data_IF_356231093061
#
_entry.id   IF_356231093061
#
_cell.length_a   1.000
_cell.length_b   1.000
_cell.length_c   1.000
_cell.angle_alpha   90.00
_cell.angle_beta   90.00
_cell.angle_gamma   90.00
#
_symmetry.space_group_name_H-M   'P 1'
#
loop_
_entity.id
_entity.type
_entity.pdbx_description
1 polymer ?
#
# COMPACT_ATOMS: atom_id res chain seq x y z
N UNK A 1 -32.40 15.02 -3.80
CA UNK A 1 -32.23 14.13 -3.08
C UNK A 1 -31.87 13.13 -4.16
N UNK A 2 -30.59 12.67 -3.52
CA UNK A 2 -29.31 11.52 -3.70
C UNK A 2 -30.47 10.20 -3.10
N UNK A 3 -31.06 8.95 -3.81
CA UNK A 3 -31.48 7.92 -3.56
C UNK A 3 -30.54 6.67 -3.94
N UNK A 4 -30.27 5.92 -2.84
CA UNK A 4 -29.06 4.63 -2.70
C UNK A 4 -30.24 3.38 -2.35
N UNK A 5 -29.84 2.55 -2.72
CA UNK A 5 -30.54 1.02 -2.13
C UNK A 5 -29.63 0.11 -2.28
N UNK A 6 -29.35 -0.11 -0.76
CA UNK A 6 -27.82 -1.24 -0.52
C UNK A 6 -28.77 -2.94 -0.94
N UNK A 7 -28.27 -3.74 -1.18
CA UNK A 7 -28.58 -4.78 -1.41
C UNK A 7 -27.37 -6.01 -0.57
N UNK A 8 -27.94 -6.50 0.72
CA UNK A 8 -27.02 -7.15 1.48
C UNK A 8 -27.02 -8.77 0.65
N UNK A 9 -26.22 -9.46 1.17
CA UNK A 9 -25.88 -10.89 0.94
C UNK A 9 -26.12 -11.81 2.15
N UNK A 10 -26.06 -11.62 3.34
CA UNK A 10 -26.23 -11.95 4.56
C UNK A 10 -26.59 -11.12 5.68
N UNK A 11 -26.94 -11.65 6.61
CA UNK A 11 -27.50 -10.82 7.65
C UNK A 11 -26.89 -10.07 8.49
N UNK A 12 -25.35 -10.51 8.50
CA UNK A 12 -24.29 -9.59 8.96
C UNK A 12 -23.91 -8.23 8.36
N UNK A 13 -24.21 -8.47 6.75
CA UNK A 13 -23.59 -7.22 5.75
C UNK A 13 -25.05 -6.67 6.19
N UNK A 14 -26.26 -7.02 6.07
CA UNK A 14 -27.93 -6.39 6.47
C UNK A 14 -27.42 -5.33 7.79
N UNK A 15 -26.61 -6.18 8.90
CA UNK A 15 -26.95 -4.97 9.85
C UNK A 15 -25.39 -4.05 9.80
N UNK A 16 -24.26 -4.39 9.16
CA UNK A 16 -22.78 -3.36 8.66
C UNK A 16 -23.84 -2.39 8.15
N UNK A 17 -24.74 -2.70 6.85
CA UNK A 17 -24.95 -1.39 5.82
C UNK A 17 -26.08 -0.53 6.36
N UNK A 18 -26.82 -1.45 7.86
CA UNK A 18 -27.92 -0.64 8.14
C UNK A 18 -27.48 0.59 9.05
N UNK A 19 -25.89 -0.01 9.70
CA UNK A 19 -25.21 1.17 10.50
C UNK A 19 -24.60 1.90 10.01
N UNK A 20 -23.82 1.44 8.79
CA UNK A 20 -23.28 2.80 7.81
C UNK A 20 -24.22 3.61 6.95
N UNK A 21 -25.62 3.42 6.50
CA UNK A 21 -26.41 4.22 6.33
C UNK A 21 -27.06 5.33 7.13
N UNK A 22 -27.06 4.98 8.14
CA UNK A 22 -27.52 5.62 9.58
C UNK A 22 -26.04 6.64 9.72
N UNK A 23 -25.41 6.10 10.01
CA UNK A 23 -23.94 6.99 9.81
C UNK A 23 -23.93 8.26 8.87
N UNK A 24 -23.83 7.50 7.39
CA UNK A 24 -24.10 8.60 6.37
C UNK A 24 -25.21 9.53 6.47
N UNK A 25 -26.22 9.00 6.50
CA UNK A 25 -27.55 10.39 6.96
C UNK A 25 -26.79 11.09 8.02
N UNK A 26 -25.96 10.60 9.20
CA UNK A 26 -25.88 11.69 10.21
C UNK A 26 -24.34 12.47 9.57
N UNK A 27 -23.86 12.33 8.65
CA UNK A 27 -22.97 13.15 8.17
C UNK A 27 -21.58 12.48 8.97
N UNK A 28 -21.09 11.38 9.28
CA UNK A 28 -20.39 10.82 10.03
C UNK A 28 -19.40 9.83 9.51
N UNK A 29 -18.59 10.50 8.79
CA UNK A 29 -16.94 9.53 8.40
C UNK A 29 -15.66 9.25 9.41
N UNK A 30 -15.51 8.29 9.28
CA UNK A 30 -13.84 8.05 10.34
C UNK A 30 -13.08 9.17 10.28
N UNK A 31 -12.85 9.75 11.19
CA UNK A 31 -11.32 10.76 11.26
C UNK A 31 -10.23 9.93 10.52
N UNK A 32 -9.65 10.93 10.11
CA UNK A 32 -8.28 11.08 9.08
C UNK A 32 -7.40 10.09 10.66
N UNK A 33 -6.72 9.03 10.74
CA UNK A 33 -5.49 8.50 11.39
C UNK A 33 -4.58 8.10 10.21
N UNK A 34 -3.76 9.15 10.55
CA UNK A 34 -2.52 9.22 10.06
C UNK A 34 -1.39 8.35 10.11
N UNK A 35 -0.70 7.29 9.59
CA UNK A 35 0.12 6.66 10.24
C UNK A 35 1.54 7.26 10.28
N UNK A 36 1.47 7.41 11.82
CA UNK A 36 3.13 8.26 11.80
C UNK A 36 4.72 6.90 11.48
N UNK A 37 5.53 8.19 12.17
CA UNK A 37 6.84 7.13 12.24
C UNK A 37 7.37 6.31 10.69
N UNK A 38 6.53 6.51 9.43
CA UNK A 38 6.72 6.37 8.73
C UNK A 38 8.05 5.85 8.12
N UNK A 39 9.05 5.33 8.43
CA UNK A 39 10.40 5.30 7.86
C UNK A 39 10.50 4.84 6.05
N UNK A 40 9.65 4.15 6.30
CA UNK A 40 9.87 4.01 4.46
C UNK A 40 9.10 4.77 3.39
N UNK A 41 7.84 5.37 4.00
CA UNK A 41 8.16 7.05 3.24
C UNK A 41 9.17 7.86 2.99
N UNK A 42 9.61 8.14 4.39
CA UNK A 42 10.76 9.05 4.86
C UNK A 42 11.91 8.07 3.61
N UNK A 43 12.56 7.16 3.56
CA UNK A 43 13.32 6.65 3.16
C UNK A 43 13.41 6.90 1.50
N UNK A 44 12.10 6.09 0.61
CA UNK A 44 12.01 6.68 -0.53
C UNK A 44 12.09 8.23 -0.75
N UNK A 45 11.37 9.12 -0.20
CA UNK A 45 11.63 10.82 -0.83
C UNK A 45 13.40 10.98 -0.37
N UNK A 46 14.20 10.18 0.38
CA UNK A 46 15.75 10.54 0.77
C UNK A 46 16.20 10.04 -0.67
N UNK A 47 15.44 9.02 -1.12
CA UNK A 47 16.21 8.44 -2.59
C UNK A 47 15.45 9.03 -3.59
N UNK A 48 14.31 9.66 -3.39
CA UNK A 48 14.18 10.49 -4.39
C UNK A 48 14.72 11.64 -4.68
N UNK A 49 15.00 12.48 -3.62
CA UNK A 49 16.02 13.90 -3.66
C UNK A 49 16.89 13.30 -4.32
N UNK A 50 17.83 12.52 -3.85
CA UNK A 50 18.96 12.30 -4.67
C UNK A 50 19.09 12.09 -5.87
N UNK A 51 18.08 11.24 -6.18
CA UNK A 51 18.00 11.33 -7.32
C UNK A 51 17.97 12.50 -8.32
N UNK A 52 17.16 13.45 -7.95
CA UNK A 52 16.96 14.53 -8.23
C UNK A 52 18.70 15.83 -8.07
N UNK A 53 18.83 16.11 -7.07
CA UNK A 53 19.81 16.78 -6.93
C UNK A 53 20.92 16.63 -6.53
N UNK A 54 21.57 15.54 -6.54
CA UNK A 54 22.63 14.52 -6.63
C UNK A 54 23.29 15.05 -5.45
N UNK A 55 23.90 15.86 -5.12
CA UNK A 55 23.87 16.44 -3.64
C UNK A 55 22.76 16.76 -2.63
N UNK A 56 22.83 16.02 -1.68
CA UNK A 56 21.88 16.87 -0.60
C UNK A 56 22.31 16.84 0.83
N UNK A 57 22.04 17.84 1.43
CA UNK A 57 22.21 18.39 3.07
C UNK A 57 20.88 17.53 3.79
N UNK A 58 21.27 16.72 4.49
CA UNK A 58 20.67 15.85 5.48
C UNK A 58 19.51 16.70 6.12
N UNK A 59 20.34 17.96 6.98
CA UNK A 59 19.29 18.47 8.36
C UNK A 59 18.34 19.19 6.89
N UNK A 60 18.58 20.42 6.08
CA UNK A 60 17.60 20.39 5.21
C UNK A 60 16.17 19.55 5.01
N UNK A 61 17.29 18.24 4.08
CA UNK A 61 15.98 17.82 3.73
C UNK A 61 15.16 16.98 4.94
N UNK A 62 15.60 16.65 6.09
CA UNK A 62 14.61 16.47 7.39
C UNK A 62 13.91 17.84 7.76
N UNK A 63 14.53 18.38 7.92
CA UNK A 63 13.63 19.67 8.21
C UNK A 63 12.33 19.71 7.23
N UNK A 64 12.55 19.54 5.85
CA UNK A 64 11.34 19.91 5.19
C UNK A 64 10.57 18.63 4.77
N UNK A 65 11.10 17.46 5.27
CA UNK A 65 10.10 16.00 5.98
C UNK A 65 10.04 15.57 7.01
N UNK A 66 10.41 16.40 7.78
CA UNK A 66 9.48 16.89 9.02
C UNK A 66 7.98 17.22 9.47
N UNK A 67 7.53 18.10 8.54
CA UNK A 67 6.85 18.96 8.85
C UNK A 67 5.73 17.50 7.90
N UNK A 68 5.76 16.62 7.51
CA UNK A 68 4.89 15.93 7.22
C UNK A 68 4.08 15.33 7.72
N UNK A 69 2.60 15.18 7.91
CA UNK A 69 2.25 14.31 9.07
C UNK A 69 2.74 12.50 9.13
N UNK A 70 2.87 11.78 8.08
CA UNK A 70 3.32 10.35 8.00
C UNK A 70 4.73 10.19 8.62
N UNK A 71 5.74 10.98 8.99
CA UNK A 71 7.22 10.96 9.50
C UNK A 71 7.41 12.34 10.66
N UNK A 72 6.45 13.29 11.05
CA UNK A 72 6.42 14.25 11.81
C UNK A 72 6.84 13.98 13.45
N UNK A 73 6.56 12.58 13.54
CA UNK A 73 6.85 12.04 14.96
C UNK A 73 8.49 11.25 14.96
N UNK A 74 9.61 11.48 13.36
CA UNK A 74 10.88 10.97 13.86
C UNK A 74 11.49 11.29 14.31
N UNK A 75 12.69 10.95 15.84
CA UNK A 75 13.21 11.91 16.35
C UNK A 75 14.27 11.55 15.62
N UNK A 76 15.34 12.45 16.29
CA UNK A 76 17.30 12.54 15.53
C UNK A 76 17.85 11.30 15.38
N UNK A 77 17.44 10.39 16.36
CA UNK A 77 18.19 8.81 16.26
C UNK A 77 17.41 8.22 15.23
N UNK A 78 15.88 8.77 15.03
CA UNK A 78 15.35 7.72 14.04
C UNK A 78 15.75 8.40 12.61
N UNK A 79 16.09 9.18 12.54
CA UNK A 79 16.86 9.95 11.30
C UNK A 79 18.20 9.28 10.67
N UNK A 80 19.18 9.51 12.11
CA UNK A 80 20.21 9.08 11.38
C UNK A 80 20.20 7.55 11.44
N UNK A 81 19.56 6.61 12.11
CA UNK A 81 19.44 4.87 12.24
C UNK A 81 19.03 5.16 10.40
N UNK A 82 18.11 5.76 9.92
CA UNK A 82 17.43 5.56 8.65
C UNK A 82 19.00 6.02 7.62
N UNK A 83 19.59 6.89 7.53
CA UNK A 83 20.22 7.67 6.73
C UNK A 83 21.47 6.58 7.12
N UNK A 84 21.83 6.28 8.07
CA UNK A 84 23.37 4.52 8.13
C UNK A 84 22.22 3.84 7.14
N UNK A 85 21.26 3.50 7.49
CA UNK A 85 20.58 2.02 6.61
C UNK A 85 20.47 2.46 5.31
N UNK A 86 20.06 3.25 4.92
CA UNK A 86 20.36 3.93 3.58
C UNK A 86 21.81 3.99 3.04
N UNK A 87 22.85 3.98 3.67
CA UNK A 87 24.42 4.18 3.16
C UNK A 87 24.95 2.43 3.29
N UNK A 88 24.06 2.01 3.98
CA UNK A 88 24.76 0.71 4.12
C UNK A 88 24.31 -0.24 2.95
N UNK A 89 23.02 0.08 3.16
CA UNK A 89 22.08 -0.17 1.28
C UNK A 89 23.19 0.05 -0.08
N UNK A 90 24.12 1.15 0.08
CA UNK A 90 24.47 1.81 -1.25
C UNK A 90 23.18 2.14 -1.92
N UNK A 91 22.45 3.04 -1.39
CA UNK A 91 21.34 3.72 -1.60
C UNK A 91 22.05 5.39 -1.61
N UNK A 92 22.37 5.75 -0.28
CA UNK A 92 23.13 6.85 -0.17
C UNK A 92 24.93 6.97 -0.37
N UNK A 93 25.67 7.63 -0.70
CA UNK A 93 26.67 8.12 0.48
C UNK A 93 26.87 8.98 1.08
N UNK A 94 27.54 9.03 2.75
CA UNK A 94 27.87 10.33 3.01
C UNK A 94 29.56 10.90 2.35
N UNK A 95 29.43 12.27 2.00
CA UNK A 95 30.94 12.91 1.96
C UNK A 95 31.07 13.12 3.51
N UNK A 96 32.71 13.59 3.42
CA UNK A 96 33.45 13.95 4.95
C UNK A 96 32.95 15.76 4.88
N UNK A 97 32.43 16.14 4.39
CA UNK A 97 31.34 17.15 4.40
C UNK A 97 29.92 17.10 5.30
N UNK A 98 29.34 16.13 5.53
CA UNK A 98 28.53 15.48 5.94
C UNK A 98 27.40 15.32 4.42
N UNK A 99 27.53 15.84 3.33
CA UNK A 99 26.69 16.16 2.35
C UNK A 99 26.28 14.28 1.62
N UNK A 100 25.21 13.92 1.75
CA UNK A 100 24.48 12.68 0.99
C UNK A 100 25.01 12.81 -0.28
N UNK A 101 25.28 11.88 -1.49
CA UNK A 101 24.93 11.78 -2.11
C UNK A 101 24.56 9.79 -3.10
N UNK A 102 24.06 10.36 -4.44
CA UNK A 102 23.71 8.95 -4.66
C UNK A 102 24.45 8.18 -4.68
N UNK A 103 24.34 6.33 -3.98
CA UNK A 103 24.69 5.41 -3.99
C UNK A 103 24.78 4.46 -5.20
N UNK A 104 25.25 3.54 -5.28
CA UNK A 104 25.23 2.59 -6.81
C UNK A 104 24.02 2.08 -6.85
N UNK A 105 22.89 1.90 -5.49
CA UNK A 105 21.83 1.63 -6.27
C UNK A 105 20.53 2.68 -6.25
N UNK A 106 20.81 3.95 -6.16
CA UNK A 106 19.53 4.70 -5.89
C UNK A 106 18.50 4.96 -7.13
N UNK A 107 19.53 4.49 -7.74
CA UNK A 107 18.79 4.72 -9.53
C UNK A 107 17.75 3.29 -9.60
N UNK A 108 18.37 2.26 -9.60
CA UNK A 108 17.70 1.40 -9.24
C UNK A 108 16.04 1.10 -8.74
N UNK A 109 16.55 1.84 -7.32
CA UNK A 109 15.95 1.72 -5.95
C UNK A 109 14.52 2.96 -6.56
N UNK A 110 14.90 3.94 -7.11
CA UNK A 110 14.31 5.18 -7.14
C UNK A 110 12.91 4.66 -8.09
N UNK A 111 13.65 4.15 -9.17
CA UNK A 111 12.63 3.56 -10.43
C UNK A 111 11.62 2.64 -9.71
N UNK A 112 11.98 1.69 -8.90
CA UNK A 112 11.15 0.61 -8.28
C UNK A 112 10.61 0.52 -7.12
N UNK A 113 10.40 2.13 -6.71
CA UNK A 113 9.78 2.36 -5.29
C UNK A 113 9.35 3.65 -5.84
N UNK A 114 8.49 3.53 -6.73
CA UNK A 114 7.63 4.72 -7.36
C UNK A 114 6.22 5.07 -6.69
N UNK A 115 5.86 4.20 -6.22
CA UNK A 115 4.77 3.50 -5.09
C UNK A 115 4.61 3.22 -4.05
N UNK A 116 4.01 3.59 -2.77
CA UNK A 116 4.07 3.24 -1.50
C UNK A 116 3.33 1.93 -1.63
N UNK A 117 2.07 1.53 -2.15
CA UNK A 117 1.03 0.61 -2.95
C UNK A 117 2.12 -0.81 -2.92
N UNK A 118 1.92 -1.74 -2.04
CA UNK A 118 2.60 -2.84 -2.26
C UNK A 118 2.05 -3.18 -3.79
N UNK A 119 3.57 -4.47 -4.41
CA UNK A 119 2.79 -4.80 -5.51
C UNK A 119 2.48 -6.22 -5.11
N UNK A 120 0.93 -6.66 -5.31
CA UNK A 120 0.47 -8.13 -5.01
C UNK A 120 0.57 -9.26 -6.03
N UNK A 121 0.73 -10.00 -5.71
CA UNK A 121 0.81 -11.21 -7.29
C UNK A 121 -1.10 -11.10 -7.27
N UNK A 122 -1.25 -10.96 -8.63
CA UNK A 122 -2.74 -11.77 -9.02
C UNK A 122 -2.92 -12.99 -9.60
N UNK A 123 -4.06 -13.20 -8.46
CA UNK A 123 -4.31 -14.91 -9.79
C UNK A 123 -5.51 -14.29 -10.53
N UNK A 124 -5.46 -14.97 -11.98
CA UNK A 124 -6.61 -15.09 -12.74
C UNK A 124 -7.56 -15.78 -12.40
N UNK A 125 -8.87 -15.41 -12.96
CA UNK A 125 -9.79 -15.37 -12.22
C UNK A 125 -10.35 -16.38 -13.70
N UNK A 126 -10.88 -17.49 -13.92
CA UNK A 126 -11.48 -17.97 -15.42
C UNK A 126 -12.78 -19.14 -14.74
N UNK A 127 -13.55 -18.20 -15.77
CA UNK A 127 -15.26 -19.49 -15.82
C UNK A 127 -14.83 -20.34 -16.13
N UNK A 128 -15.43 -21.85 -15.43
CA UNK A 128 -15.30 -23.39 -15.73
C UNK A 128 -15.37 -23.97 -16.65
N UNK A 129 -16.94 -23.09 -17.12
CA UNK A 129 -17.87 -23.09 -18.04
C UNK A 129 -17.16 -22.87 -19.95
N UNK A 130 -16.81 -21.93 -19.63
CA UNK A 130 -16.64 -20.91 -20.90
C UNK A 130 -14.92 -20.94 -20.99
N UNK A 131 -14.04 -20.98 -20.26
CA UNK A 131 -13.13 -21.01 -19.80
C UNK A 131 -12.60 -19.91 -19.85
N UNK A 132 -13.21 -18.73 -20.06
CA UNK A 132 -13.48 -17.01 -20.12
C UNK A 132 -12.79 -16.65 -19.23
N UNK A 133 -11.53 -15.66 -19.13
CA UNK A 133 -11.38 -14.71 -17.93
C UNK A 133 -12.22 -14.00 -17.71
N UNK A 134 -12.21 -13.97 -16.24
CA UNK A 134 -13.27 -12.93 -15.44
C UNK A 134 -12.93 -11.94 -15.23
N UNK A 135 -11.37 -12.05 -14.80
CA UNK A 135 -10.87 -11.09 -13.70
C UNK A 135 -9.61 -11.49 -12.79
N UNK A 136 -9.30 -10.58 -12.06
CA UNK A 136 -8.12 -11.15 -11.25
C UNK A 136 -7.95 -10.91 -9.61
N UNK A 137 -7.85 -11.96 -9.16
CA UNK A 137 -8.06 -11.61 -7.48
C UNK A 137 -6.62 -11.40 -6.83
N UNK A 138 -6.28 -10.68 -5.88
CA UNK A 138 -5.01 -10.14 -5.24
C UNK A 138 -4.85 -11.68 -4.60
N UNK A 139 -3.25 -12.24 -4.03
CA UNK A 139 -2.62 -13.13 -3.87
C UNK A 139 -3.64 -13.35 -2.40
N UNK A 140 -3.44 -12.00 -1.42
CA UNK A 140 -3.77 -12.04 -0.02
C UNK A 140 -5.06 -12.53 0.21
N UNK A 141 -6.19 -12.08 -0.37
CA UNK A 141 -7.41 -13.07 -0.83
C UNK A 141 -7.76 -13.78 -1.07
N UNK A 142 -7.05 -14.43 -2.36
CA UNK A 142 -6.62 -15.93 -2.17
C UNK A 142 -6.69 -16.74 -1.12
N UNK A 143 -5.56 -16.04 -0.60
CA UNK A 143 -5.09 -17.09 0.83
C UNK A 143 -5.95 -16.90 1.96
N UNK A 144 -6.41 -16.00 1.90
CA UNK A 144 -8.01 -15.94 3.23
C UNK A 144 -8.99 -15.75 3.37
N UNK A 145 -9.23 -15.83 2.29
CA UNK A 145 -11.10 -15.98 1.50
C UNK A 145 -11.10 -17.38 1.32
N UNK A 146 -10.15 -17.37 0.04
CA UNK A 146 -10.38 -18.58 -0.70
C UNK A 146 -10.20 -20.36 -0.68
N UNK A 147 -8.56 -19.70 0.14
CA UNK A 147 -7.87 -20.93 0.49
C UNK A 147 -8.99 -21.70 1.95
N UNK A 148 -8.66 -20.32 2.96
CA UNK A 148 -9.12 -20.46 4.28
C UNK A 148 -10.71 -21.17 4.40
N UNK A 149 -11.37 -20.49 3.21
CA UNK A 149 -12.78 -20.48 3.58
C UNK A 149 -13.54 -20.84 2.02
N UNK A 150 -12.60 -22.20 1.75
CA UNK A 150 -13.28 -22.82 -0.22
C UNK A 150 -14.61 -22.54 -0.62
N UNK A 151 -15.29 -22.75 1.04
CA UNK A 151 -16.76 -22.98 0.37
C UNK A 151 -17.87 -21.74 0.08
N UNK A 152 -16.83 -20.14 0.34
CA UNK A 152 -17.69 -19.03 0.56
C UNK A 152 -17.52 -18.51 -0.48
N UNK A 153 -18.97 -18.14 -1.39
CA UNK A 153 -19.26 -17.25 -2.30
C UNK A 153 -18.57 -15.89 -2.10
N UNK A 154 -17.80 -15.44 -3.46
CA UNK A 154 -17.51 -14.05 -3.37
C UNK A 154 -18.25 -13.36 -5.16
N UNK A 155 -18.37 -11.57 -4.49
CA UNK A 155 -19.02 -10.81 -5.70
C UNK A 155 -17.92 -10.32 -6.11
N UNK A 156 -18.14 -10.41 -7.75
CA UNK A 156 -17.48 -9.77 -8.59
C UNK A 156 -17.98 -9.61 -9.87
N UNK A 157 -18.11 -8.26 -10.07
CA UNK A 157 -18.79 -7.07 -11.57
C UNK A 157 -20.38 -7.96 -11.24
N UNK A 158 -20.77 -7.80 -10.15
CA UNK A 158 -22.18 -7.96 -9.76
C UNK A 158 -22.78 -9.08 -9.79
N UNK A 159 -21.80 -9.87 -10.42
CA UNK A 159 -21.99 -11.79 -9.65
C UNK A 159 -21.41 -12.29 -8.49
N UNK A 160 -22.22 -13.51 -8.03
CA UNK A 160 -21.80 -14.60 -7.55
C UNK A 160 -20.86 -15.54 -7.81
N UNK A 161 -19.85 -15.75 -7.23
CA UNK A 161 -18.91 -16.30 -7.94
C UNK A 161 -18.79 -18.08 -6.41
N UNK A 162 -18.24 -18.90 -6.92
CA UNK A 162 -18.13 -20.13 -6.01
C UNK A 162 -16.44 -20.41 -6.96
N UNK A 163 -15.74 -20.55 -5.80
CA UNK A 163 -14.11 -21.04 -6.02
C UNK A 163 -14.43 -22.56 -6.34
N UNK A 164 -14.26 -23.47 -7.58
CA UNK A 164 -14.32 -24.44 -7.72
C UNK A 164 -12.70 -25.72 -7.81
N UNK A 165 -12.14 -24.78 -8.33
CA UNK A 165 -10.61 -25.52 -8.45
C UNK A 165 -9.54 -24.31 -8.38
N UNK A 166 -8.75 -24.50 -7.30
CA UNK A 166 -7.62 -23.74 -7.64
C UNK A 166 -6.32 -24.80 -8.12
N UNK A 167 -5.76 -23.92 -9.16
CA UNK A 167 -4.42 -24.50 -9.63
C UNK A 167 -3.44 -23.34 -9.57
N UNK A 168 -2.04 -23.76 -8.33
CA UNK A 168 -0.86 -23.32 -8.21
C UNK A 168 -0.13 -23.48 -9.50
N UNK A 169 0.19 -22.52 -10.64
CA UNK A 169 1.46 -22.42 -11.46
C UNK A 169 1.17 -21.90 -12.84
N UNK A 170 0.17 -20.91 -13.35
CA UNK A 170 0.11 -20.34 -14.50
C UNK A 170 0.12 -19.04 -14.29
N UNK A 171 1.44 -18.61 -14.32
CA UNK A 171 1.64 -17.37 -14.63
C UNK A 171 1.34 -16.45 -16.23
#
# INVERSE_FOLDING_TARGET
MIRGTVLSLDDDDLEEAAVLARRADEGLVEPIAWRTRNRLAAAQQIVAALRAERVVDPGHLIGILGRAAPVCDLGPRDWEELLDYLVALRLAKRRDDGMLTPGRGTLARFYAALSLIPDERTYRLRDLATRRLIGTLDERFVLTQILAQPEEIFLLHGRTWKVVEYRDGEL
#
